data_IF_712089206206
#
_entry.id   IF_712089206206
#
_cell.length_a   1.000
_cell.length_b   1.000
_cell.length_c   1.000
_cell.angle_alpha   90.00
_cell.angle_beta   90.00
_cell.angle_gamma   90.00
#
_symmetry.space_group_name_H-M   'P 1'
#
loop_
_entity.id
_entity.type
_entity.pdbx_description
1 polymer ?
#
# COMPACT_ATOMS: atom_id res chain seq x y z
N UNK A 1 15.33 -22.47 -1.70
CA UNK A 1 14.73 -21.33 -1.92
C UNK A 1 14.98 -20.04 -1.47
N UNK A 2 15.31 -18.80 -2.62
CA UNK A 2 15.89 -17.88 -2.26
C UNK A 2 14.65 -16.78 -1.44
N UNK A 3 15.12 -16.36 -0.36
CA UNK A 3 14.90 -15.74 0.55
C UNK A 3 14.87 -14.19 -0.10
N UNK A 4 14.04 -13.30 -0.50
CA UNK A 4 14.28 -11.54 -0.89
C UNK A 4 13.70 -11.04 -0.14
N UNK A 5 14.34 -9.61 -0.45
CA UNK A 5 13.30 -8.61 0.46
C UNK A 5 12.55 -8.01 -0.39
N UNK A 6 11.39 -7.47 0.02
CA UNK A 6 10.23 -6.90 -0.98
C UNK A 6 9.71 -5.61 0.28
N UNK A 7 9.44 -4.62 -0.82
CA UNK A 7 8.51 -3.74 -0.65
C UNK A 7 6.83 -3.99 -1.17
N UNK A 8 5.93 -4.06 -0.24
CA UNK A 8 4.87 -4.11 -0.97
C UNK A 8 4.07 -2.59 -0.04
N UNK A 9 3.79 -1.78 -0.90
CA UNK A 9 2.88 -0.64 -0.84
C UNK A 9 1.43 -1.36 -1.22
N UNK A 10 -0.01 -0.45 -0.73
CA UNK A 10 -0.70 -0.62 -0.97
C UNK A 10 -1.84 0.89 -1.07
N UNK A 11 -2.48 0.87 -1.41
CA UNK A 11 -3.36 2.09 -2.22
C UNK A 11 -5.16 2.02 -1.54
N UNK A 12 -5.81 2.32 -1.35
CA UNK A 12 -7.44 2.35 -1.17
C UNK A 12 -7.55 2.25 -2.73
N UNK A 13 -8.66 1.91 -3.23
CA UNK A 13 -8.93 1.86 -4.59
C UNK A 13 -10.30 3.08 -4.70
N UNK A 14 -10.17 3.93 -6.32
CA UNK A 14 -10.58 5.02 -5.91
C UNK A 14 -12.12 5.38 -5.70
N UNK A 15 -12.72 4.27 -5.63
CA UNK A 15 -14.31 3.93 -5.78
C UNK A 15 -14.41 3.41 -4.10
N UNK A 16 -13.56 3.53 -3.02
CA UNK A 16 -13.40 3.52 -1.53
C UNK A 16 -13.30 4.66 -0.56
N UNK A 17 -14.18 5.07 -0.12
CA UNK A 17 -14.27 6.27 0.83
C UNK A 17 -12.89 6.46 1.52
N UNK A 18 -11.88 7.30 1.68
CA UNK A 18 -10.77 6.97 2.68
C UNK A 18 -10.63 7.80 3.45
N UNK A 19 -11.38 7.55 4.71
CA UNK A 19 -11.41 8.45 5.79
C UNK A 19 -10.70 8.49 6.91
N UNK A 20 -10.06 8.00 6.99
CA UNK A 20 -8.89 8.31 7.27
C UNK A 20 -8.27 9.50 6.73
N UNK A 21 -7.93 9.66 5.89
CA UNK A 21 -7.73 10.58 4.94
C UNK A 21 -8.26 12.06 4.93
N UNK A 22 -9.53 11.36 4.65
CA UNK A 22 -10.51 12.51 5.04
C UNK A 22 -9.77 13.33 6.10
N UNK A 23 -9.94 12.73 7.00
CA UNK A 23 -9.79 13.18 8.23
C UNK A 23 -8.12 14.05 8.92
N UNK A 24 -7.27 13.73 8.13
CA UNK A 24 -5.79 14.02 7.89
C UNK A 24 -6.27 15.68 7.15
N UNK A 25 -6.72 15.37 5.96
CA UNK A 25 -7.09 16.60 5.13
C UNK A 25 -7.50 17.66 5.92
N UNK A 26 -8.77 17.65 6.30
CA UNK A 26 -9.53 18.62 7.35
C UNK A 26 -8.59 19.39 8.24
N UNK A 27 -8.03 17.99 9.05
CA UNK A 27 -6.94 18.87 10.05
C UNK A 27 -6.16 19.57 9.32
N UNK A 28 -5.42 19.61 8.66
CA UNK A 28 -5.04 20.26 7.73
C UNK A 28 -5.13 21.65 7.01
N UNK A 29 -6.07 21.36 6.36
CA UNK A 29 -6.75 22.76 6.04
C UNK A 29 -7.51 23.48 6.97
N UNK A 30 -7.61 23.24 8.10
CA UNK A 30 -8.58 24.03 9.67
C UNK A 30 -6.97 24.39 10.20
N UNK A 31 -5.90 24.19 9.85
CA UNK A 31 -4.34 24.62 10.63
C UNK A 31 -3.34 25.22 9.39
N UNK A 32 -4.64 26.09 8.16
CA UNK A 32 -3.91 26.40 7.48
C UNK A 32 -3.11 26.23 5.72
N UNK A 33 -3.22 24.58 6.11
CA UNK A 33 -2.57 24.95 5.00
C UNK A 33 -3.54 24.25 3.61
N UNK A 34 -2.84 24.31 2.40
CA UNK A 34 -4.01 24.44 1.19
C UNK A 34 -3.78 23.05 0.83
N UNK A 35 -4.12 21.91 1.27
CA UNK A 35 -4.34 20.57 0.90
C UNK A 35 -5.61 20.15 0.02
N UNK A 36 -5.51 19.95 -1.38
CA UNK A 36 -6.48 19.31 -2.22
C UNK A 36 -7.49 17.51 -2.07
N UNK A 37 -6.42 16.64 -1.73
CA UNK A 37 -6.45 15.52 -1.20
C UNK A 37 -5.19 14.79 -0.42
N UNK A 38 -6.13 13.74 0.21
CA UNK A 38 -4.98 13.26 0.85
C UNK A 38 -5.28 11.33 1.12
N UNK A 39 -4.64 10.57 0.24
CA UNK A 39 -5.06 9.45 0.25
C UNK A 39 -3.81 8.49 1.72
N UNK A 40 -4.52 7.45 2.44
CA UNK A 40 -3.71 6.90 2.91
C UNK A 40 -3.42 5.32 2.92
N UNK A 41 -2.38 4.77 2.58
CA UNK A 41 -2.04 3.59 2.28
C UNK A 41 -1.01 3.43 3.25
N UNK A 42 -0.47 1.73 3.06
CA UNK A 42 -0.08 1.01 3.61
C UNK A 42 1.58 0.42 3.68
N UNK A 43 2.41 0.25 4.27
CA UNK A 43 4.37 -0.30 3.70
C UNK A 43 4.25 -1.25 3.93
N UNK A 44 4.20 -2.56 3.80
CA UNK A 44 5.30 -3.59 4.43
C UNK A 44 6.31 -4.07 3.86
N UNK A 45 7.17 -4.40 4.60
CA UNK A 45 8.74 -5.06 3.92
C UNK A 45 8.84 -6.22 4.79
N UNK A 46 9.46 -6.51 3.81
CA UNK A 46 9.08 -8.57 3.93
C UNK A 46 10.03 -8.87 3.79
N UNK A 47 10.85 -9.95 4.10
CA UNK A 47 11.39 -11.15 3.53
C UNK A 47 11.01 -12.69 3.15
N UNK A 48 10.68 -12.99 2.22
CA UNK A 48 10.08 -14.24 1.74
C UNK A 48 10.77 -14.58 0.30
N UNK A 49 10.43 -15.91 0.16
CA UNK A 49 11.00 -16.81 -1.29
C UNK A 49 10.19 -16.29 -2.20
N UNK A 50 10.41 -15.81 -2.75
CA UNK A 50 10.26 -15.42 -4.14
C UNK A 50 8.95 -15.80 -4.98
N UNK A 51 8.54 -17.06 -4.82
CA UNK A 51 7.94 -17.79 -5.33
C UNK A 51 6.45 -17.81 -4.46
N UNK A 52 6.65 -17.18 -3.83
CA UNK A 52 5.56 -17.25 -2.24
C UNK A 52 4.83 -15.79 -2.53
N UNK A 53 5.67 -14.82 -2.99
CA UNK A 53 5.44 -13.60 -2.30
C UNK A 53 3.79 -12.92 -3.19
N UNK A 54 3.66 -12.91 -4.43
CA UNK A 54 2.69 -13.03 -4.83
C UNK A 54 1.55 -13.40 -3.94
N UNK A 55 1.43 -14.85 -3.78
CA UNK A 55 0.37 -15.43 -3.17
C UNK A 55 0.03 -14.93 -1.80
N UNK A 56 1.11 -14.84 -0.78
CA UNK A 56 1.08 -14.41 0.17
C UNK A 56 0.45 -12.52 0.33
N UNK A 57 1.09 -11.80 -0.54
CA UNK A 57 0.58 -10.68 -0.75
C UNK A 57 -1.10 -10.46 -0.78
N UNK A 58 -1.59 -11.33 -1.98
CA UNK A 58 -3.46 -11.47 -2.29
C UNK A 58 -4.18 -12.03 -1.09
N UNK A 59 -3.54 -13.23 -0.38
CA UNK A 59 -4.38 -14.26 0.37
C UNK A 59 -4.01 -13.73 2.29
N UNK A 60 -3.12 -12.87 2.18
CA UNK A 60 -2.86 -12.94 3.96
C UNK A 60 -2.81 -11.45 4.40
N UNK A 61 -2.14 -10.80 3.58
CA UNK A 61 -1.43 -9.10 3.63
C UNK A 61 -2.39 -8.13 3.09
N UNK A 62 -2.97 -8.13 1.93
CA UNK A 62 -3.62 -7.62 1.60
C UNK A 62 -5.15 -7.60 1.04
N UNK A 63 -6.02 -7.05 1.96
CA UNK A 63 -7.02 -6.61 2.03
C UNK A 63 -7.38 -6.30 0.19
N UNK A 64 -7.87 -7.17 -1.05
CA UNK A 64 -8.13 -6.77 -2.33
C UNK A 64 -9.27 -6.57 -2.92
N UNK A 65 -10.08 -6.58 -1.45
CA UNK A 65 -11.84 -5.92 -1.83
C UNK A 65 -11.17 -4.04 -1.83
N UNK A 66 -10.41 -3.84 -0.74
CA UNK A 66 -10.53 -2.26 -0.50
C UNK A 66 -9.44 -1.92 -1.15
N UNK A 67 -7.72 -2.45 -1.26
CA UNK A 67 -6.78 -2.28 -1.54
C UNK A 67 -6.50 -2.19 -3.26
N UNK A 68 -5.94 -1.44 -3.71
CA UNK A 68 -4.49 -2.18 -4.68
C UNK A 68 -3.47 -2.15 -4.42
N UNK A 69 -2.35 -2.97 -4.95
CA UNK A 69 -1.05 -3.21 -4.08
C UNK A 69 -0.09 -2.98 -5.30
N UNK A 70 0.51 -2.80 -5.09
CA UNK A 70 2.52 -3.10 -5.26
C UNK A 70 3.29 -3.70 -4.69
N UNK A 71 4.24 -4.56 -5.57
CA UNK A 71 5.28 -5.20 -5.10
C UNK A 71 6.54 -5.05 -5.48
N UNK A 72 7.69 -4.46 -5.09
CA UNK A 72 8.96 -3.95 -5.44
C UNK A 72 9.98 -5.24 -4.85
N UNK A 73 10.41 -5.20 -5.33
CA UNK A 73 12.07 -6.16 -4.67
C UNK A 73 12.83 -4.94 -4.22
N UNK A 74 14.35 -5.76 -3.77
CA UNK A 74 15.20 -4.68 -3.07
C UNK A 74 16.07 -4.00 -4.04
N UNK A 75 15.91 -4.12 -5.31
CA UNK A 75 16.09 -3.31 -6.27
C UNK A 75 15.32 -1.95 -6.82
N UNK A 76 14.17 -2.14 -6.59
CA UNK A 76 13.20 -1.29 -6.39
C UNK A 76 12.46 -1.59 -8.09
N UNK A 77 12.21 -3.27 -8.52
CA UNK A 77 11.85 -3.84 -9.66
C UNK A 77 10.75 -3.66 -9.19
N UNK A 78 9.62 -3.94 -10.04
CA UNK A 78 7.88 -4.16 -9.55
C UNK A 78 8.28 -5.40 -10.42
N UNK A 79 7.38 -6.66 -9.40
CA UNK A 79 7.08 -7.60 -9.29
C UNK A 79 5.67 -7.91 -9.58
N UNK A 80 5.13 -7.70 -8.92
CA UNK A 80 3.53 -7.51 -9.50
C UNK A 80 2.69 -6.40 -8.44
N UNK A 81 1.64 -6.41 -9.32
CA UNK A 81 0.52 -5.52 -9.13
C UNK A 81 -1.01 -5.64 -8.93
#
# INVERSE_FOLDING_TARGET
>A
MDIMKFKVTTKLRENIKDIEGDAIKQQLNQADWHVKDVKVGQVFYLEAPIAEISKLCKQVIVNTLLYDYEIRNEFGIIMDK
#
